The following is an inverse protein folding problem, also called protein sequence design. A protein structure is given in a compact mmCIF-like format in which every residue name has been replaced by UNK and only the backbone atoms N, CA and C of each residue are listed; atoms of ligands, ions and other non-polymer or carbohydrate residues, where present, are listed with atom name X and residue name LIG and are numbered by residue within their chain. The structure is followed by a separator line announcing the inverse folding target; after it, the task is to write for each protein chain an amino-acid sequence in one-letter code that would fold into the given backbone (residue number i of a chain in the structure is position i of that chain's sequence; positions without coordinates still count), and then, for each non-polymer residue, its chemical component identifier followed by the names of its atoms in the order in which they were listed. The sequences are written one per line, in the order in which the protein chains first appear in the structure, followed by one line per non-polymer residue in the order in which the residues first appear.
data_IF_353741109732
#
_entry.id   IF_353741109732
#
_cell.length_a   1.000
_cell.length_b   1.000
_cell.length_c   1.000
_cell.angle_alpha   90.00
_cell.angle_beta   90.00
_cell.angle_gamma   90.00
#
_symmetry.space_group_name_H-M   'P 1'
#
loop_
_entity.id
_entity.type
_entity.pdbx_description
1 polymer ?
#
# COMPACT_ATOMS: atom_id res chain seq x y z
N UNK A 1 -11.67 -1.39 28.77
CA UNK A 1 -12.17 -1.44 27.74
C UNK A 1 -12.94 -1.08 26.99
N UNK A 2 -13.23 -0.71 25.86
CA UNK A 2 -13.98 0.14 24.82
C UNK A 2 -14.85 -0.77 24.07
N UNK A 3 -16.17 -0.17 24.02
CA UNK A 3 -16.92 -0.86 23.66
C UNK A 3 -17.20 -1.06 22.01
N UNK A 4 -17.54 -1.92 21.51
CA UNK A 4 -17.15 -1.67 19.50
C UNK A 4 -17.94 -0.88 19.36
N UNK A 5 -19.06 0.01 19.61
CA UNK A 5 -19.53 1.25 19.73
C UNK A 5 -19.07 2.35 19.80
N UNK A 6 -18.13 2.56 20.75
CA UNK A 6 -17.17 3.56 21.29
C UNK A 6 -16.02 3.71 20.23
N UNK A 7 -15.48 2.84 19.74
CA UNK A 7 -13.93 2.33 18.50
C UNK A 7 -15.03 2.78 17.51
N UNK A 8 -15.91 2.21 16.86
CA UNK A 8 -16.46 2.92 15.92
C UNK A 8 -16.98 4.16 15.71
N UNK A 9 -17.18 4.71 16.75
CA UNK A 9 -17.24 6.37 16.86
C UNK A 9 -15.74 6.67 16.87
N UNK A 10 -14.59 6.47 17.58
CA UNK A 10 -13.50 6.62 17.17
C UNK A 10 -13.19 6.81 15.87
N UNK A 11 -13.41 5.61 15.11
CA UNK A 11 -13.01 5.34 13.76
C UNK A 11 -13.63 6.25 13.06
N UNK A 12 -14.82 6.79 13.08
CA UNK A 12 -15.75 7.44 12.50
C UNK A 12 -14.59 9.14 12.18
N UNK A 13 -14.28 9.19 13.39
CA UNK A 13 -13.81 10.79 14.05
C UNK A 13 -12.53 10.71 13.20
N UNK A 14 -11.29 9.54 13.73
CA UNK A 14 -10.13 9.36 13.14
C UNK A 14 -9.75 9.52 11.51
N UNK A 15 -11.12 8.89 11.05
CA UNK A 15 -10.67 7.92 9.61
C UNK A 15 -11.52 9.50 8.69
N UNK A 16 -11.79 10.62 9.34
CA UNK A 16 -12.38 11.51 8.94
C UNK A 16 -14.13 11.35 8.13
N UNK A 17 -14.36 9.98 8.86
CA UNK A 17 -15.89 9.85 7.92
C UNK A 17 -17.04 10.62 8.68
N UNK A 18 -16.59 11.52 9.83
CA UNK A 18 -18.02 12.54 10.25
C UNK A 18 -18.34 13.44 9.73
N UNK A 19 -19.35 13.76 9.38
CA UNK A 19 -20.25 15.16 8.62
C UNK A 19 -18.76 16.37 8.85
N UNK A 20 -18.35 16.96 7.99
CA UNK A 20 -18.05 18.41 8.81
C UNK A 20 -16.49 18.38 8.92
N UNK A 21 -15.52 17.00 8.63
CA UNK A 21 -14.54 16.45 8.82
C UNK A 21 -13.88 16.07 7.31
N UNK A 22 -14.69 16.64 5.93
CA UNK A 22 -13.70 16.26 5.15
C UNK A 22 -12.14 16.98 4.76
N UNK A 23 -11.59 16.52 4.49
CA UNK A 23 -10.57 16.79 3.77
C UNK A 23 -10.09 17.68 2.99
N UNK A 24 -10.05 19.11 3.46
CA UNK A 24 -10.34 20.66 2.41
C UNK A 24 -9.20 21.06 1.54
N UNK A 25 -8.06 20.19 2.12
CA UNK A 25 -6.60 21.25 1.35
C UNK A 25 -5.94 19.25 1.46
N UNK A 26 -4.37 20.13 0.62
CA UNK A 26 -3.59 18.68 -0.14
C UNK A 26 -2.69 18.50 1.65
N UNK A 27 -2.45 19.38 2.37
CA UNK A 27 -1.91 19.56 3.30
C UNK A 27 -2.92 18.74 4.57
N UNK A 28 -4.01 18.74 4.57
CA UNK A 28 -4.52 18.07 5.74
C UNK A 28 -4.39 16.69 5.26
N UNK A 29 -4.91 16.34 4.07
CA UNK A 29 -4.56 15.22 3.02
C UNK A 29 -3.30 14.02 3.88
N UNK A 30 -2.05 15.27 3.89
CA UNK A 30 -0.77 15.02 4.01
C UNK A 30 -0.85 14.66 5.49
N UNK A 31 -0.92 15.25 6.21
CA UNK A 31 -1.03 14.97 7.89
C UNK A 31 -2.41 13.78 8.20
N UNK A 32 -3.30 13.92 7.60
CA UNK A 32 -4.11 12.46 7.64
C UNK A 32 -3.54 11.09 7.37
N UNK A 33 -2.63 11.34 6.66
CA UNK A 33 -1.81 9.98 5.68
C UNK A 33 -0.58 9.69 6.97
N UNK A 34 -0.30 10.96 7.41
CA UNK A 34 0.77 11.09 8.31
C UNK A 34 0.13 10.35 9.86
N UNK A 35 -1.15 10.52 10.13
CA UNK A 35 -1.53 10.28 11.07
C UNK A 35 -1.67 8.86 11.45
N UNK A 36 -2.26 8.26 10.56
CA UNK A 36 -2.89 7.17 10.21
C UNK A 36 -1.16 6.32 9.80
N UNK A 37 -0.30 6.60 8.63
CA UNK A 37 0.19 5.82 8.44
C UNK A 37 0.67 5.00 6.87
N UNK A 38 -0.67 4.90 6.79
CA UNK A 38 -1.01 3.86 5.18
C UNK A 38 -2.75 4.79 4.96
N UNK A 39 -3.01 4.74 3.66
CA UNK A 39 -4.49 5.06 3.38
C UNK A 39 -4.36 4.18 2.01
N UNK A 40 -5.54 3.73 2.07
CA UNK A 40 -6.38 2.92 0.66
C UNK A 40 -7.26 4.51 -0.52
N UNK A 41 -6.59 4.08 -1.77
CA UNK A 41 -7.56 4.87 -2.61
C UNK A 41 -9.10 5.11 -2.54
N UNK A 42 -9.70 4.12 -2.17
CA UNK A 42 -11.17 3.89 -2.38
C UNK A 42 -11.92 2.97 -1.35
N UNK A 43 -12.72 3.42 -0.52
CA UNK A 43 -13.32 2.56 -0.20
C UNK A 43 -13.87 1.15 -0.23
N UNK A 44 -12.57 0.16 0.43
CA UNK A 44 -13.03 -1.84 -0.15
C UNK A 44 -13.11 -1.97 1.09
N UNK A 45 -12.18 -1.81 2.91
CA UNK A 45 -12.15 -2.36 3.54
C UNK A 45 -12.44 -1.23 4.57
N UNK A 46 -11.84 -1.61 5.69
CA UNK A 46 -11.67 -1.27 7.07
C UNK A 46 -10.87 0.05 7.09
N UNK A 47 -9.55 -0.26 6.24
CA UNK A 47 -8.40 0.95 6.21
C UNK A 47 -8.87 2.17 5.72
N UNK A 48 -8.38 3.38 6.16
CA UNK A 48 -8.85 4.46 5.93
C UNK A 48 -8.59 4.91 4.45
N UNK A 49 -9.68 5.11 3.80
CA UNK A 49 -9.41 6.20 2.30
C UNK A 49 -9.30 7.25 2.34
N UNK A 50 -8.30 7.67 1.45
CA UNK A 50 -7.91 9.04 0.87
C UNK A 50 -9.36 9.93 0.37
N UNK A 51 -10.09 9.09 -0.64
CA UNK A 51 -11.29 9.89 -1.18
C UNK A 51 -12.70 9.74 -0.61
N UNK A 52 -12.96 8.53 0.59
CA UNK A 52 -14.12 9.07 1.31
C UNK A 52 -13.51 9.73 2.10
N UNK A 53 -12.70 10.29 2.68
CA UNK A 53 -12.40 10.89 3.81
C UNK A 53 -12.34 12.84 2.94
N UNK A 54 -12.36 12.59 1.65
CA UNK A 54 -12.35 13.70 1.03
C UNK A 54 -14.25 14.62 0.95
N UNK A 55 -14.80 13.57 1.20
CA UNK A 55 -16.22 13.49 1.56
C UNK A 55 -16.81 14.51 -0.31
N UNK A 56 -16.17 14.02 -1.07
CA UNK A 56 -16.22 15.23 -2.12
C UNK A 56 -17.66 13.80 -3.47
N UNK A 57 -18.44 14.00 -3.54
CA UNK A 57 -19.43 13.53 -4.44
C UNK A 57 -18.56 13.01 -5.67
N UNK A 58 -18.28 11.77 -6.42
CA UNK A 58 -17.51 11.37 -7.55
C UNK A 58 -18.34 11.92 -8.70
N UNK A 59 -17.77 11.76 -10.23
CA UNK A 59 -17.93 12.23 -10.93
C UNK A 59 -19.38 12.32 -11.72
N UNK A 60 -19.79 13.55 -12.21
CA UNK A 60 -21.40 13.54 -12.52
C UNK A 60 -21.74 12.16 -13.67
N UNK A 61 -23.08 11.73 -13.51
CA UNK A 61 -23.16 10.77 -13.92
C UNK A 61 -23.17 9.83 -15.39
N UNK A 62 -23.22 11.23 -16.05
CA UNK A 62 -22.58 11.12 -17.83
C UNK A 62 -21.07 11.53 -18.11
N UNK A 63 -20.30 11.54 -17.28
CA UNK A 63 -18.88 12.37 -17.27
C UNK A 63 -18.13 10.62 -17.29
N UNK A 64 -17.10 10.97 -18.32
CA UNK A 64 -16.27 9.55 -18.34
C UNK A 64 -15.33 9.20 -17.38
N UNK A 65 -15.61 10.04 -16.25
CA UNK A 65 -14.60 9.75 -14.76
C UNK A 65 -14.97 8.40 -14.41
N UNK A 66 -14.28 7.68 -13.29
CA UNK A 66 -14.85 6.26 -12.99
C UNK A 66 -15.19 6.96 -11.29
N UNK A 67 -16.71 6.46 -11.02
CA UNK A 67 -17.50 6.85 -10.63
C UNK A 67 -17.33 7.04 -9.14
N UNK A 68 -16.03 6.61 -9.00
CA UNK A 68 -16.02 6.42 -6.93
C UNK A 68 -14.69 7.60 -6.92
N UNK A 69 -14.31 8.57 -7.77
CA UNK A 69 -13.43 9.08 -7.46
C UNK A 69 -13.91 10.66 -7.32
N UNK A 70 -13.27 11.40 -6.69
CA UNK A 70 -13.76 12.88 -5.91
C UNK A 70 -13.48 13.82 -7.43
N UNK A 71 -13.83 14.30 -7.60
CA UNK A 71 -13.86 15.50 -8.99
C UNK A 71 -12.86 16.54 -9.18
N UNK A 72 -12.84 16.90 -7.85
CA UNK A 72 -11.36 17.74 -7.80
C UNK A 72 -10.53 17.68 -6.77
N UNK A 73 -10.16 16.61 -6.16
CA UNK A 73 -9.26 15.64 -5.24
C UNK A 73 -8.95 14.85 -5.32
N UNK A 74 -9.47 14.00 -6.62
CA UNK A 74 -8.84 13.29 -7.39
C UNK A 74 -6.91 13.09 -7.63
N UNK A 75 -6.33 14.45 -7.54
CA UNK A 75 -4.79 14.26 -8.74
C UNK A 75 -4.09 13.99 -6.92
N UNK A 76 -4.64 14.08 -5.74
CA UNK A 76 -4.11 14.24 -4.59
C UNK A 76 -3.42 13.08 -4.13
N UNK A 77 -3.96 11.65 -4.60
CA UNK A 77 -3.23 10.42 -4.24
C UNK A 77 -1.76 10.82 -4.76
N UNK A 78 -1.81 10.72 -6.22
CA UNK A 78 -0.08 11.05 -6.56
C UNK A 78 0.23 12.11 -6.44
N UNK A 79 -0.10 13.42 -6.14
CA UNK A 79 0.59 14.37 -5.59
C UNK A 79 1.21 14.69 -4.13
N UNK A 80 0.48 13.43 -3.41
CA UNK A 80 1.01 12.84 -2.15
C UNK A 80 2.30 11.66 -2.38
N UNK A 81 2.09 11.02 -3.32
CA UNK A 81 3.16 10.28 -4.09
C UNK A 81 4.97 11.61 -4.41
N UNK A 82 4.15 12.25 -5.14
CA UNK A 82 5.10 13.29 -5.51
C UNK A 82 5.88 14.24 -4.21
N UNK A 83 5.14 13.85 -3.33
CA UNK A 83 5.94 14.02 -1.74
C UNK A 83 6.78 13.67 -1.19
N UNK A 84 7.39 12.46 -1.62
CA UNK A 84 7.97 11.41 -1.01
C UNK A 84 7.47 10.09 -0.57
N UNK A 85 6.04 9.89 -0.46
CA UNK A 85 5.43 9.05 0.11
C UNK A 85 5.19 7.99 -0.70
N UNK A 86 5.44 6.69 -0.29
CA UNK A 86 4.99 5.52 -1.28
C UNK A 86 3.37 5.55 -1.42
N UNK A 87 3.54 4.60 -2.95
CA UNK A 87 2.30 4.20 -3.64
C UNK A 87 2.73 2.74 -4.11
N UNK A 88 2.14 1.80 -3.58
CA UNK A 88 2.46 0.52 -3.52
C UNK A 88 0.86 -0.10 -4.25
N UNK A 89 0.89 -1.32 -4.87
CA UNK A 89 -0.06 -1.96 -5.86
C UNK A 89 -0.05 -3.29 -4.30
N UNK A 90 -0.55 -3.52 -3.05
CA UNK A 90 -0.06 -4.35 -2.09
C UNK A 90 -1.24 -4.16 -1.66
N UNK A 91 -2.42 -3.73 -1.34
CA UNK A 91 -3.92 -3.97 -1.03
C UNK A 91 -4.59 -4.58 -2.41
N UNK A 92 -4.79 -5.86 -1.95
CA UNK A 92 -5.77 -6.50 -2.80
C UNK A 92 -5.19 -6.53 -4.46
N UNK A 93 -3.97 -6.05 -4.62
CA UNK A 93 -3.40 -4.96 -6.11
C UNK A 93 -4.35 -3.78 -6.31
N UNK A 94 -4.42 -3.28 -5.73
CA UNK A 94 -5.16 -2.24 -5.82
C UNK A 94 -3.78 -0.95 -5.11
N UNK A 95 -3.85 0.26 -5.48
CA UNK A 95 -2.81 1.21 -4.92
C UNK A 95 -2.92 1.82 -3.55
N UNK A 96 -2.20 1.55 -2.28
CA UNK A 96 -2.18 2.38 -1.34
C UNK A 96 -1.07 3.53 -1.30
N UNK A 97 -1.04 4.32 -0.16
CA UNK A 97 -0.42 5.08 0.00
C UNK A 97 0.20 4.98 1.47
N UNK A 98 1.57 5.05 1.48
CA UNK A 98 2.26 4.56 2.88
C UNK A 98 3.25 5.80 3.03
N UNK A 99 3.26 6.01 4.70
CA UNK A 99 4.69 7.09 5.16
C UNK A 99 5.80 5.77 4.77
N UNK A 100 7.02 6.55 5.56
CA UNK A 100 8.03 6.23 5.48
C UNK A 100 8.09 4.79 6.65
N UNK A 101 7.62 5.45 7.36
CA UNK A 101 7.69 4.09 8.86
C UNK A 101 6.54 3.10 8.48
N UNK A 102 5.88 3.18 7.93
CA UNK A 102 5.04 2.10 7.02
C UNK A 102 6.01 1.20 5.76
N UNK A 103 6.75 1.75 5.57
CA UNK A 103 7.10 1.23 4.15
C UNK A 103 8.71 0.37 4.69
N UNK A 104 8.97 1.23 5.60
CA UNK A 104 10.05 0.23 7.23
C UNK A 104 10.08 -1.01 7.29
N UNK A 105 8.13 -1.40 7.72
CA UNK A 105 7.57 -2.58 8.03
C UNK A 105 7.53 -3.68 6.72
N UNK A 106 7.21 -2.93 5.54
CA UNK A 106 6.82 -3.55 4.38
C UNK A 106 8.42 -4.17 3.86
N UNK A 107 9.45 -3.04 4.39
CA UNK A 107 10.62 -3.73 3.74
C UNK A 107 11.28 -5.25 3.18
N UNK A 108 11.45 -5.89 4.80
CA UNK A 108 11.55 -7.14 4.55
C UNK A 108 10.47 -8.20 4.01
N UNK A 109 9.39 -8.01 4.02
CA UNK A 109 8.61 -8.78 2.96
C UNK A 109 8.79 -8.64 1.22
N UNK A 110 8.67 -7.11 1.24
CA UNK A 110 9.30 -6.69 -0.49
C UNK A 110 10.32 -7.35 -0.94
N UNK A 111 11.30 -7.11 -0.07
CA UNK A 111 12.58 -8.44 -0.41
C UNK A 111 12.57 -9.35 -0.60
N UNK A 112 11.90 -9.88 0.07
CA UNK A 112 11.86 -11.52 0.25
C UNK A 112 10.90 -11.87 -0.94
N UNK A 113 9.98 -10.46 -1.40
CA UNK A 113 9.44 -10.65 -2.46
C UNK A 113 10.21 -11.01 -3.87
N UNK A 114 11.45 -10.02 -4.30
CA UNK A 114 12.21 -9.61 -5.09
C UNK A 114 12.46 -11.31 -5.14
N UNK A 115 13.33 -11.68 -4.01
CA UNK A 115 14.15 -13.12 -4.56
C UNK A 115 13.22 -14.23 -4.65
N UNK A 116 12.06 -14.38 -3.79
CA UNK A 116 10.70 -14.94 -4.34
C UNK A 116 10.65 -15.06 -6.30
N UNK A 117 9.89 -14.04 -6.72
CA UNK A 117 9.90 -13.60 -7.75
C UNK A 117 10.75 -14.14 -8.86
N UNK A 118 12.26 -13.58 -8.41
CA UNK A 118 13.15 -14.31 -9.48
C UNK A 118 13.64 -15.68 -9.70
N UNK A 119 13.20 -16.31 -8.72
CA UNK A 119 13.18 -17.78 -8.61
C UNK A 119 11.97 -18.83 -9.23
N UNK A 120 10.89 -17.76 -9.41
CA UNK A 120 9.41 -18.34 -9.37
C UNK A 120 9.47 -18.44 -11.22
N UNK A 121 9.69 -17.06 -11.89
CA UNK A 121 9.42 -17.58 -13.18
C UNK A 121 10.44 -16.37 -14.02
N UNK A 122 11.31 -17.01 -14.81
CA UNK A 122 12.51 -16.56 -15.78
C UNK A 122 12.30 -15.10 -16.62
N UNK A 123 10.89 -15.00 -16.97
CA UNK A 123 10.55 -13.14 -17.53
C UNK A 123 10.45 -12.42 -16.42
N UNK A 124 10.44 -12.71 -14.94
CA UNK A 124 10.30 -11.75 -14.26
C UNK A 124 11.74 -11.49 -13.63
N UNK A 125 11.93 -12.74 -13.23
CA UNK A 125 13.87 -12.83 -12.92
C UNK A 125 14.36 -12.25 -13.99
N UNK A 126 14.05 -11.69 -15.46
CA UNK A 126 14.48 -10.86 -16.60
C UNK A 126 14.36 -9.21 -16.32
N UNK A 127 13.13 -9.05 -15.91
CA UNK A 127 12.44 -8.01 -15.76
C UNK A 127 13.79 -6.91 -14.40
N UNK A 128 13.73 -8.07 -13.25
CA UNK A 128 13.87 -7.42 -11.77
C UNK A 128 15.70 -7.46 -11.79
N UNK A 129 16.30 -8.21 -12.59
CA UNK A 129 17.77 -8.08 -13.29
C UNK A 129 17.92 -6.84 -13.85
N UNK A 130 16.93 -6.65 -14.70
CA UNK A 130 17.19 -5.56 -15.97
C UNK A 130 17.06 -4.51 -14.78
N UNK A 131 16.24 -4.15 -13.90
CA UNK A 131 16.60 -2.87 -13.14
C UNK A 131 17.23 -3.08 -12.13
N UNK A 132 17.80 -3.99 -11.10
CA UNK A 132 18.78 -4.23 -10.73
C UNK A 132 19.83 -3.64 -11.61
N UNK A 133 20.14 -3.56 -12.56
CA UNK A 133 21.17 -3.57 -13.17
C UNK A 133 21.49 -1.83 -13.86
N UNK A 134 20.40 -1.54 -14.13
CA UNK A 134 20.12 -0.60 -14.93
C UNK A 134 19.63 0.92 -14.00
N UNK A 135 18.97 0.39 -13.09
CA UNK A 135 18.12 1.20 -12.38
C UNK A 135 16.73 1.53 -12.69
N UNK A 136 16.15 2.91 -11.63
CA UNK A 136 14.62 2.76 -11.87
C UNK A 136 14.75 3.27 -13.74
N UNK A 137 13.83 3.00 -14.24
CA UNK A 137 13.53 2.62 -16.53
C UNK A 137 12.17 3.08 -16.47
N UNK A 138 12.31 4.12 -17.56
CA UNK A 138 10.79 4.10 -18.13
C UNK A 138 10.00 3.01 -18.91
N UNK A 139 8.92 2.89 -18.42
CA UNK A 139 8.10 1.95 -19.45
C UNK A 139 8.58 1.55 -21.28
N UNK A 140 9.25 3.25 -21.89
CA UNK A 140 9.42 3.14 -23.56
C UNK A 140 10.75 2.26 -23.47
N UNK A 141 11.93 2.41 -22.52
CA UNK A 141 13.02 2.21 -22.39
C UNK A 141 13.00 0.47 -22.34
N UNK A 142 12.15 0.45 -21.45
CA UNK A 142 11.78 -1.22 -20.74
C UNK A 142 11.09 -2.25 -21.99
N UNK A 143 10.32 -1.66 -22.82
CA UNK A 143 9.69 -2.11 -24.02
C UNK A 143 10.92 -2.08 -24.73
N UNK A 144 11.86 -1.28 -25.12
CA UNK A 144 12.83 -1.25 -26.06
C UNK A 144 14.03 -2.32 -26.14
N UNK A 145 14.46 -2.66 -24.67
CA UNK A 145 15.42 -2.92 -24.09
C UNK A 145 15.27 -4.33 -24.00
N UNK A 146 13.84 -4.64 -23.09
CA UNK A 146 13.49 -6.27 -23.07
C UNK A 146 12.92 -6.76 -24.49
N UNK A 147 12.33 -5.85 -25.42
CA UNK A 147 12.54 -6.46 -26.55
C UNK A 147 10.41 -6.65 -26.51
N UNK A 148 9.85 -5.69 -25.58
CA UNK A 148 8.37 -6.39 -25.27
C UNK A 148 7.35 -5.34 -25.73
N UNK A 149 6.52 -5.95 -26.33
CA UNK A 149 5.11 -5.02 -26.67
C UNK A 149 4.78 -4.37 -25.29
N UNK A 150 3.96 -2.92 -25.33
CA UNK A 150 3.19 -2.49 -24.17
C UNK A 150 2.13 -3.21 -23.37
N UNK A 151 1.39 -4.21 -24.30
CA UNK A 151 0.73 -5.21 -23.44
C UNK A 151 1.65 -6.00 -22.62
N UNK A 152 2.56 -6.75 -23.16
CA UNK A 152 3.20 -7.57 -22.41
C UNK A 152 4.28 -7.06 -21.65
N UNK A 153 4.26 -6.14 -21.20
CA UNK A 153 5.33 -5.46 -20.50
C UNK A 153 4.22 -5.59 -19.05
N UNK A 154 3.01 -4.56 -19.75
CA UNK A 154 1.56 -4.28 -18.69
C UNK A 154 1.47 -5.86 -17.75
N UNK A 155 1.72 -6.96 -18.45
CA UNK A 155 0.89 -8.79 -17.86
C UNK A 155 2.19 -8.97 -16.91
N UNK A 156 3.29 -8.73 -17.80
CA UNK A 156 4.86 -8.81 -16.67
C UNK A 156 5.07 -8.39 -15.42
N UNK A 157 5.04 -6.90 -15.35
CA UNK A 157 5.12 -5.95 -14.61
C UNK A 157 3.94 -6.51 -13.01
N UNK A 158 2.65 -6.21 -13.64
CA UNK A 158 1.25 -6.53 -12.65
C UNK A 158 1.63 -7.62 -11.47
N UNK A 159 2.17 -8.60 -11.86
CA UNK A 159 2.45 -9.88 -10.55
C UNK A 159 3.50 -9.20 -9.44
N UNK A 160 4.67 -8.11 -9.82
CA UNK A 160 5.28 -7.84 -9.50
C UNK A 160 5.26 -6.58 -8.89
N UNK A 161 4.46 -5.90 -9.40
CA UNK A 161 3.59 -4.35 -8.44
C UNK A 161 2.89 -5.03 -7.48
N UNK A 162 2.12 -6.20 -7.40
CA UNK A 162 0.98 -6.47 -6.51
C UNK A 162 1.86 -7.17 -5.52
N UNK A 163 2.75 -8.02 -5.44
CA UNK A 163 3.38 -8.29 -4.57
C UNK A 163 4.82 -6.76 -3.88
N UNK A 164 4.85 -6.18 -4.28
CA UNK A 164 5.37 -4.94 -3.93
C UNK A 164 7.28 -5.01 -4.33
N UNK A 165 7.63 -5.80 -5.09
CA UNK A 165 9.53 -6.16 -5.61
C UNK A 165 9.57 -5.41 -6.93
N UNK A 166 8.33 -4.62 -7.25
CA UNK A 166 8.88 -3.54 -8.10
C UNK A 166 7.70 -1.84 -7.58
N UNK A 167 7.90 -0.85 -7.66
CA UNK A 167 7.08 0.38 -7.36
C UNK A 167 6.85 1.12 -8.97
N UNK A 168 6.32 1.21 -9.37
CA UNK A 168 5.43 2.25 -10.20
C UNK A 168 5.51 3.60 -9.98
N UNK A 169 6.34 4.44 -10.70
CA UNK A 169 6.58 5.72 -9.94
C UNK A 169 6.07 7.32 -11.10
N UNK A 170 5.01 8.02 -11.29
CA UNK A 170 4.69 8.63 -12.15
C UNK A 170 6.06 9.86 -12.52
N UNK A 171 6.51 10.07 -13.54
CA UNK A 171 7.28 11.51 -14.03
C UNK A 171 6.23 12.57 -14.60
N UNK A 172 6.52 13.47 -14.62
CA UNK A 172 5.74 14.80 -15.58
C UNK A 172 7.06 15.17 -16.01
N UNK A 173 7.29 15.55 -17.38
CA UNK A 173 8.26 16.36 -17.91
C UNK A 173 7.39 17.67 -17.94
N UNK A 174 7.92 18.76 -17.81
CA UNK A 174 7.57 19.97 -18.21
C UNK A 174 7.48 20.33 -20.20
N UNK A 175 8.75 19.76 -20.42
CA UNK A 175 9.19 20.50 -22.03
C UNK A 175 9.95 19.07 -22.47
N UNK A 176 8.43 18.59 -23.31
CA UNK A 176 7.45 18.65 -23.51
C UNK A 176 6.74 17.86 -22.94
N UNK A 177 5.48 18.64 -22.39
CA UNK A 177 4.79 18.45 -21.27
C UNK A 177 4.07 16.58 -21.70
N UNK A 178 4.94 15.95 -20.71
CA UNK A 178 4.72 14.01 -21.05
C UNK A 178 4.38 13.24 -19.45
N UNK A 179 3.18 12.66 -20.11
CA UNK A 179 3.32 12.12 -18.39
C UNK A 179 3.73 10.48 -18.63
N UNK A 180 4.96 10.11 -18.64
CA UNK A 180 5.23 8.58 -18.23
C UNK A 180 5.51 8.20 -16.83
N UNK A 181 5.89 6.57 -16.36
CA UNK A 181 6.09 5.96 -15.71
C UNK A 181 7.03 5.36 -15.53
N UNK A 182 7.85 5.26 -14.88
CA UNK A 182 9.02 4.08 -14.53
C UNK A 182 8.94 3.50 -13.48
N UNK A 183 9.67 2.24 -13.65
CA UNK A 183 9.61 1.09 -12.77
C UNK A 183 10.86 0.90 -11.98
N UNK A 184 10.82 0.74 -10.83
CA UNK A 184 12.20 0.46 -9.81
C UNK A 184 12.05 -0.36 -9.65
N UNK A 185 13.00 -1.16 -8.83
CA UNK A 185 12.70 -1.98 -7.71
C UNK A 185 12.86 -1.69 -6.16
N UNK A 186 11.96 -2.54 -5.39
CA UNK A 186 11.43 -1.87 -4.04
C UNK A 186 13.13 -1.17 -3.42
N UNK A 187 13.97 -2.36 -3.13
CA UNK A 187 15.28 -2.35 -2.38
C UNK A 187 16.42 -0.87 -3.16
N UNK A 188 15.31 0.20 -4.67
CA UNK A 188 16.50 0.80 -5.24
C UNK A 188 15.38 2.11 -4.71
N UNK A 189 14.32 2.07 -4.03
CA UNK A 189 12.97 3.07 -3.79
C UNK A 189 13.28 3.80 -2.26
N UNK A 190 13.64 2.08 -1.64
CA UNK A 190 13.33 2.39 -0.29
C UNK A 190 15.12 1.74 0.35
N UNK A 191 16.02 2.35 0.64
CA UNK A 191 17.17 2.01 1.24
C UNK A 191 17.14 2.01 2.61
N UNK A 192 16.02 0.73 3.10
CA UNK A 192 15.84 0.42 4.68
C UNK A 192 16.99 -0.49 4.81
N UNK A 193 17.29 -0.51 5.95
CA UNK A 193 18.05 -1.37 6.85
C UNK A 193 18.50 -2.43 6.25
N UNK A 194 19.82 -2.39 5.25
CA UNK A 194 20.12 -3.60 4.85
C UNK A 194 21.01 -4.60 5.31
N UNK A 195 20.80 -4.34 7.12
CA UNK A 195 22.12 -4.86 8.35
C UNK A 195 20.54 -5.51 9.41
N UNK A 196 19.82 -6.50 9.01
CA UNK A 196 19.13 -7.00 10.00
C UNK A 196 20.38 -8.78 10.42
N UNK A 197 20.49 -8.47 11.63
CA UNK A 197 21.31 -9.38 11.73
C UNK A 197 20.24 -11.17 11.59
N UNK A 198 21.39 -12.25 10.81
CA UNK A 198 21.03 -13.79 10.88
C UNK A 198 19.78 -14.16 11.63
N UNK A 199 18.91 -13.85 11.59
CA UNK A 199 17.69 -14.47 12.11
C UNK A 199 17.29 -15.45 10.95
N UNK A 200 15.94 -16.31 11.20
CA UNK A 200 15.40 -17.00 10.61
C UNK A 200 14.74 -16.50 9.56
N UNK A 201 14.55 -16.65 8.02
CA UNK A 201 14.24 -15.49 7.31
C UNK A 201 12.62 -15.75 7.40
N UNK A 202 11.85 -16.99 7.39
CA UNK A 202 10.63 -17.20 7.45
C UNK A 202 9.92 -16.92 8.60
N UNK A 203 10.70 -16.47 10.25
CA UNK A 203 10.25 -16.36 11.24
C UNK A 203 9.98 -15.03 11.36
N UNK A 204 10.81 -14.00 10.28
CA UNK A 204 11.29 -12.65 10.36
C UNK A 204 10.01 -12.21 9.27
N UNK A 205 9.64 -12.59 8.35
CA UNK A 205 8.86 -12.53 7.62
C UNK A 205 7.34 -12.89 8.34
N UNK A 206 7.31 -13.43 8.91
CA UNK A 206 5.97 -13.21 10.29
C UNK A 206 5.57 -12.66 10.88
N UNK A 207 6.87 -12.34 11.94
CA UNK A 207 7.17 -11.23 12.39
C UNK A 207 6.77 -9.75 11.66
N UNK A 208 7.38 -9.71 10.53
CA UNK A 208 6.65 -8.33 9.92
C UNK A 208 5.93 -8.24 9.24
N UNK A 209 4.65 -9.15 9.02
CA UNK A 209 3.27 -9.08 8.44
C UNK A 209 2.67 -9.05 9.82
N UNK A 210 3.15 -9.17 10.91
CA UNK A 210 2.08 -9.33 12.07
C UNK A 210 2.48 -7.64 12.92
N UNK A 211 3.75 -7.08 12.79
CA UNK A 211 3.83 -5.79 12.39
C UNK A 211 3.07 -4.53 11.82
N UNK A 212 2.92 -4.73 10.73
CA UNK A 212 2.39 -4.69 9.40
C UNK A 212 0.68 -4.62 9.49
N UNK A 213 0.30 -5.28 10.26
CA UNK A 213 -1.11 -5.85 10.73
C UNK A 213 -1.52 -5.07 11.60
N UNK A 214 -0.68 -4.82 12.77
CA UNK A 214 -1.09 -3.92 14.53
C UNK A 214 -1.16 -2.55 13.27
N UNK A 215 -0.03 -1.89 12.63
CA UNK A 215 -0.31 -0.83 12.10
C UNK A 215 -1.29 -0.50 11.27
N UNK A 216 -1.51 -1.50 10.51
CA UNK A 216 -2.78 -1.40 9.97
C UNK A 216 -4.46 -1.34 10.56
N UNK A 217 -4.47 -2.23 11.61
CA UNK A 217 -5.30 -1.87 12.30
C UNK A 217 -5.55 -0.87 13.48
N UNK A 218 -4.15 -0.22 13.77
CA UNK A 218 -3.86 1.05 14.14
C UNK A 218 -4.92 2.50 13.40
N UNK A 219 -4.26 2.21 12.08
CA UNK A 219 -4.60 2.76 11.04
C UNK A 219 -6.25 2.71 11.29
N UNK A 220 -6.82 1.65 10.79
CA UNK A 220 -8.44 1.50 10.89
C UNK A 220 -8.86 1.76 11.82
N UNK A 221 -8.60 1.91 13.35
CA UNK A 221 -8.81 2.16 14.53
C UNK A 221 -9.59 0.72 14.88
N UNK A 222 -10.50 0.62 14.38
CA UNK A 222 -11.54 -0.92 14.63
C UNK A 222 -11.54 -1.64 12.96
N UNK A 223 -11.35 -3.06 13.40
CA UNK A 223 -11.77 -3.55 11.84
C UNK A 223 -11.68 -4.95 12.11
N UNK A 224 -13.31 -5.95 11.19
CA UNK A 224 -13.56 -7.24 11.35
C UNK A 224 -12.58 -7.64 11.03
N UNK A 225 -12.03 -8.65 12.05
CA UNK A 225 -11.16 -10.02 11.97
C UNK A 225 -10.98 -10.48 10.54
N UNK A 226 -12.11 -11.11 10.14
CA UNK A 226 -12.42 -11.86 8.79
C UNK A 226 -11.79 -11.15 7.74
N UNK A 227 -11.47 -9.65 7.42
CA UNK A 227 -11.14 -9.00 6.79
C UNK A 227 -9.31 -9.05 6.63
N UNK A 228 -8.32 -8.72 7.51
CA UNK A 228 -7.43 -9.05 8.13
C UNK A 228 -6.37 -9.86 6.72
N UNK A 229 -6.69 -10.76 7.10
CA UNK A 229 -6.06 -11.91 5.41
C UNK A 229 -6.24 -11.44 4.44
N UNK A 230 -6.82 -10.09 3.94
CA UNK A 230 -7.28 -10.01 2.45
C UNK A 230 -6.84 -8.49 2.51
N UNK A 231 -6.15 -8.00 3.73
CA UNK A 231 -6.12 -6.74 3.49
C UNK A 231 -4.81 -6.70 2.41
N UNK A 232 -3.78 -7.30 2.41
CA UNK A 232 -2.68 -7.41 1.78
C UNK A 232 -2.21 -8.26 0.42
N UNK A 233 -1.67 -8.32 -0.26
CA UNK A 233 -1.64 -9.36 -1.26
C UNK A 233 -0.69 -10.66 -0.63
N UNK A 234 0.25 -10.72 0.08
CA UNK A 234 0.87 -11.85 1.03
C UNK A 234 0.48 -12.92 1.92
N UNK A 235 -1.19 -13.67 0.94
CA UNK A 235 -2.01 -14.38 1.93
C UNK A 235 -1.39 -15.60 2.14
N UNK A 236 -0.22 -15.99 1.04
CA UNK A 236 0.83 -17.00 1.09
C UNK A 236 1.92 -16.79 2.79
N UNK A 237 2.21 -15.84 3.23
CA UNK A 237 2.72 -15.70 4.26
C UNK A 237 1.98 -15.70 5.41
N UNK A 238 0.43 -15.88 5.22
CA UNK A 238 -0.07 -15.99 6.38
C UNK A 238 -0.36 -17.21 7.10
N UNK A 239 -0.53 -17.04 8.17
CA UNK A 239 -0.62 -18.14 9.11
C UNK A 239 -1.83 -18.28 9.81
N UNK A 240 -2.90 -19.09 10.18
CA UNK A 240 -4.17 -18.87 10.63
C UNK A 240 -4.14 -18.65 12.36
N UNK A 241 -2.92 -19.03 12.66
CA UNK A 241 -2.36 -18.26 14.18
C UNK A 241 -2.15 -16.72 14.10
N UNK A 242 -1.80 -16.34 13.13
CA UNK A 242 -1.42 -15.25 13.22
C UNK A 242 -2.12 -13.73 14.49
N UNK A 243 -3.22 -13.75 14.12
CA UNK A 243 -3.88 -12.95 15.25
C UNK A 243 -4.26 -13.51 16.32
N UNK A 244 -4.21 -15.07 16.59
CA UNK A 244 -4.11 -14.73 18.31
C UNK A 244 -3.17 -15.04 18.84
N UNK A 245 -1.76 -15.19 18.08
CA UNK A 245 -0.28 -14.47 18.21
C UNK A 245 -0.40 -13.28 18.78
N UNK A 246 -0.64 -12.45 17.85
CA UNK A 246 -1.29 -11.00 17.83
C UNK A 246 -1.57 -10.78 18.93
N UNK A 247 -3.07 -11.03 19.66
CA UNK A 247 -3.77 -10.68 20.81
C UNK A 247 -3.40 -11.41 22.20
N UNK A 248 -2.49 -12.63 22.17
CA UNK A 248 -1.74 -13.70 22.74
C UNK A 248 -0.46 -12.48 23.61
N UNK A 249 0.11 -12.14 22.92
CA UNK A 249 1.31 -10.95 22.63
C UNK A 249 0.59 -9.29 23.48
N UNK A 250 -0.43 -9.10 23.65
CA UNK A 250 -1.19 -7.81 23.83
C UNK A 250 -1.01 -6.84 22.45
N UNK A 251 -0.61 -7.05 21.89
CA UNK A 251 -0.61 -6.43 20.26
C UNK A 251 -2.20 -6.22 19.95
N UNK A 252 -3.14 -6.66 19.59
CA UNK A 252 -4.13 -6.53 19.65
C UNK A 252 -4.97 -6.82 20.79
N UNK A 253 -6.16 -6.49 20.31
CA UNK A 253 -7.55 -7.14 21.72
C UNK A 253 -8.61 -7.05 20.86
N UNK A 254 -9.63 -8.25 20.89
CA UNK A 254 -10.54 -8.58 20.38
C UNK A 254 -12.05 -8.10 20.85
N UNK A 255 -12.80 -7.51 20.33
CA UNK A 255 -13.84 -6.78 20.78
C UNK A 255 -15.35 -7.46 19.70
N UNK A 256 -15.90 -8.45 20.30
CA UNK A 256 -16.98 -9.05 19.43
C UNK A 256 -16.12 -9.38 17.91
N UNK A 257 -16.60 -9.44 16.98
CA UNK A 257 -15.82 -10.20 15.82
C UNK A 257 -15.22 -8.95 14.77
N UNK A 258 -13.98 -8.33 15.69
CA UNK A 258 -13.15 -7.00 15.40
C UNK A 258 -12.12 -7.42 16.24
N UNK A 259 -11.29 -6.59 16.06
CA UNK A 259 -10.15 -6.27 16.19
C UNK A 259 -9.44 -5.17 16.65
N UNK A 260 -9.03 -4.47 17.43
CA UNK A 260 -8.50 -3.27 17.81
C UNK A 260 -7.08 -3.38 18.02
N UNK A 261 -5.99 -1.91 18.08
CA UNK A 261 -4.94 -2.21 19.16
C UNK A 261 -4.99 -2.43 20.25
N UNK A 262 -4.57 -3.20 21.42
CA UNK A 262 -4.18 -2.85 22.59
C UNK A 262 -3.91 -1.46 23.41
N UNK A 263 -4.93 -0.87 24.07
CA UNK A 263 -3.71 0.18 25.15
C UNK A 263 -2.68 0.01 25.82
#
# INVERSE_FOLDING_TARGET
MQTLAELQERRAYECRLTPGRALETLNEAERFLCDRGLLTRTTDSALPSLFEACHEEPYAPESPGFGQWPATKFPWFGKLGARGHHILAVHRGKNMLVTDAVATLLDPICRAEIERMERTDPDWARLLRHLARAGPSELEDLQTELGLKAKELKKLRAPLERCGAIVPRSIVYEQPHRHTSELARWDQVHSGRADADGGDAETDLHHSLGDLLVAAVRAAVVAPERELKRWFSWQWYWDDLLVDELVHDGRLERVDDHVTVAE
#
